data_IF_677785923614
#
_entry.id   IF_677785923614
#
_cell.length_a   1.000
_cell.length_b   1.000
_cell.length_c   1.000
_cell.angle_alpha   90.00
_cell.angle_beta   90.00
_cell.angle_gamma   90.00
#
_symmetry.space_group_name_H-M   'P 1'
#
loop_
_entity.id
_entity.type
_entity.pdbx_description
1 polymer ?
#
# COMPACT_ATOMS: atom_id res chain seq x y z
N UNK A 1 3.52 -1.82 11.85
CA UNK A 1 2.95 -1.72 10.13
C UNK A 1 3.03 0.19 9.91
N UNK A 2 3.56 0.02 8.96
CA UNK A 2 3.56 1.36 8.73
C UNK A 2 2.96 1.39 6.74
N UNK A 3 2.18 2.32 6.46
CA UNK A 3 1.16 2.47 5.43
C UNK A 3 1.59 3.93 4.45
N UNK A 4 1.86 3.82 3.13
CA UNK A 4 1.75 5.01 2.64
C UNK A 4 0.17 4.87 1.68
N UNK A 5 -0.27 6.05 1.74
CA UNK A 5 -1.59 5.87 0.69
C UNK A 5 -1.68 6.50 -0.04
N UNK A 6 -1.92 6.67 -1.34
CA UNK A 6 -1.53 7.14 -2.18
C UNK A 6 -3.34 7.49 -2.78
N UNK A 7 -4.22 8.39 -3.34
CA UNK A 7 -4.55 8.53 -4.17
C UNK A 7 -4.25 8.43 -5.85
N UNK A 8 -4.97 7.72 -6.47
CA UNK A 8 -4.03 7.37 -8.32
C UNK A 8 -5.69 7.43 -8.88
N UNK A 9 -5.27 8.27 -10.10
CA UNK A 9 -6.06 7.85 -11.31
C UNK A 9 -5.78 6.86 -11.95
N UNK A 10 -4.14 6.03 -11.89
CA UNK A 10 -4.08 4.56 -12.16
C UNK A 10 -2.65 4.48 -12.07
N UNK A 11 -2.04 3.45 -11.11
CA UNK A 11 -0.69 2.72 -11.11
C UNK A 11 -0.41 1.79 -11.29
N UNK A 12 0.63 0.91 -11.61
CA UNK A 12 1.25 -0.28 -11.60
C UNK A 12 2.74 -0.08 -10.71
N UNK A 13 2.95 -1.42 -10.99
CA UNK A 13 4.22 -2.05 -10.65
C UNK A 13 4.77 -3.29 -11.78
N UNK A 14 6.13 -3.00 -11.77
CA UNK A 14 6.50 -3.67 -12.72
C UNK A 14 7.88 -4.43 -12.02
N UNK A 15 8.22 -5.60 -12.80
CA UNK A 15 9.29 -6.38 -11.88
C UNK A 15 10.15 -6.89 -13.70
N UNK A 16 11.46 -6.51 -13.91
CA UNK A 16 12.30 -6.88 -14.99
C UNK A 16 11.50 -6.49 -16.08
N UNK A 17 10.87 -5.32 -15.97
CA UNK A 17 10.03 -4.94 -17.32
C UNK A 17 9.08 -5.45 -17.56
N UNK A 18 8.53 -6.28 -16.60
CA UNK A 18 7.24 -6.71 -16.85
C UNK A 18 6.00 -6.10 -15.65
N UNK A 19 4.61 -5.77 -16.27
CA UNK A 19 3.59 -5.46 -15.45
C UNK A 19 3.47 -6.60 -14.79
N UNK A 20 3.20 -6.37 -13.25
CA UNK A 20 3.16 -7.50 -12.93
C UNK A 20 1.32 -6.84 -11.75
N UNK A 21 1.22 -5.80 -11.80
CA UNK A 21 -0.20 -5.02 -10.95
C UNK A 21 -0.18 -4.25 -11.74
N UNK A 22 -1.51 -3.89 -11.91
CA UNK A 22 -2.09 -2.85 -12.61
C UNK A 22 -3.73 -2.43 -11.80
N UNK A 23 -3.69 -0.87 -11.75
CA UNK A 23 -5.21 -0.63 -11.35
C UNK A 23 -5.51 0.87 -12.08
N UNK A 24 -6.60 0.74 -12.15
CA UNK A 24 -7.07 2.26 -12.61
C UNK A 24 -7.31 3.12 -11.50
N UNK A 25 -8.78 4.38 -11.33
CA UNK A 25 -8.70 4.87 -10.24
C UNK A 25 -9.06 4.15 -9.09
N UNK A 26 -8.28 4.57 -8.23
CA UNK A 26 -8.31 4.13 -6.78
C UNK A 26 -7.38 4.41 -5.48
N UNK A 27 -6.68 3.27 -4.82
CA UNK A 27 -5.49 3.94 -3.88
C UNK A 27 -4.16 2.56 -3.93
N UNK A 28 -2.79 3.49 -4.31
CA UNK A 28 -1.72 2.51 -4.18
C UNK A 28 -1.64 2.54 -2.81
N UNK A 29 -1.22 1.64 -2.01
CA UNK A 29 -0.49 1.41 -0.56
C UNK A 29 0.67 0.92 -0.36
N UNK A 30 1.80 1.41 -0.22
CA UNK A 30 2.64 1.50 0.03
C UNK A 30 2.85 0.95 1.41
N UNK A 31 3.26 -0.76 1.65
CA UNK A 31 2.80 -1.39 3.06
C UNK A 31 4.28 -2.07 3.40
N UNK A 32 4.74 -1.21 5.02
CA UNK A 32 5.85 -2.27 5.57
C UNK A 32 5.82 -2.40 6.44
N UNK A 33 6.36 -3.48 6.69
CA UNK A 33 5.86 -4.16 8.12
C UNK A 33 7.31 -4.37 9.21
N UNK A 34 7.05 -4.49 10.70
CA UNK A 34 7.79 -4.02 11.21
C UNK A 34 8.05 -5.45 12.37
N UNK A 35 9.04 -5.55 13.09
CA UNK A 35 9.38 -6.35 13.74
C UNK A 35 8.53 -7.00 14.97
N UNK A 36 7.43 -6.00 15.50
CA UNK A 36 6.52 -5.92 16.37
C UNK A 36 5.36 -6.21 16.28
N UNK A 37 5.03 -6.42 14.90
CA UNK A 37 3.53 -6.31 13.98
C UNK A 37 2.67 -7.76 14.37
N UNK A 38 1.78 -7.57 14.58
CA UNK A 38 0.89 -8.52 14.64
C UNK A 38 -0.36 -8.97 13.89
N UNK A 39 -0.91 -9.71 13.59
CA UNK A 39 -2.04 -10.12 12.67
C UNK A 39 -3.20 -9.26 13.37
N UNK A 40 -3.73 -8.78 14.16
CA UNK A 40 -4.64 -7.57 14.70
C UNK A 40 -4.24 -6.40 14.25
N UNK A 41 -3.07 -5.87 14.46
CA UNK A 41 -2.31 -4.42 14.08
C UNK A 41 -2.63 -4.60 12.52
N UNK A 42 -2.72 -5.98 11.35
CA UNK A 42 -2.61 -5.99 10.20
C UNK A 42 -4.21 -5.78 10.06
N UNK A 43 -5.12 -6.07 10.74
CA UNK A 43 -6.25 -6.01 10.28
C UNK A 43 -7.30 -4.95 10.54
N UNK A 44 -6.72 -4.22 11.61
CA UNK A 44 -7.21 -2.49 12.11
C UNK A 44 -6.51 -1.88 11.07
N UNK A 45 -5.16 -2.10 10.63
CA UNK A 45 -4.75 -1.60 9.68
C UNK A 45 -5.28 -1.55 8.43
N UNK A 46 -5.63 -2.63 7.53
CA UNK A 46 -6.58 -2.83 6.17
C UNK A 46 -7.61 -2.21 6.33
N UNK A 47 -8.46 -1.84 7.47
CA UNK A 47 -10.10 -1.96 8.05
C UNK A 47 -9.61 0.06 7.69
N UNK A 48 -8.67 0.45 8.63
CA UNK A 48 -8.60 1.89 8.50
C UNK A 48 -7.76 2.15 7.05
N UNK A 49 -7.41 1.66 6.12
CA UNK A 49 -6.83 2.17 4.96
C UNK A 49 -8.19 2.09 4.07
N UNK A 50 -9.07 1.37 3.74
CA UNK A 50 -9.78 0.77 3.08
C UNK A 50 -11.17 1.87 3.13
N UNK A 51 -11.22 1.86 4.32
CA UNK A 51 -12.77 2.89 5.02
C UNK A 51 -11.82 4.63 4.83
N UNK A 52 -11.06 5.17 4.18
CA UNK A 52 -10.44 6.40 4.36
C UNK A 52 -11.41 7.20 3.40
N UNK A 53 -11.91 8.24 3.88
CA UNK A 53 -12.50 8.83 3.17
C UNK A 53 -11.95 9.83 2.29
N UNK A 54 -10.82 9.93 1.39
CA UNK A 54 -9.98 10.47 0.83
C UNK A 54 -10.65 10.91 -0.93
N UNK A 55 -11.76 10.59 -1.38
CA UNK A 55 -12.30 10.50 -2.48
C UNK A 55 -12.82 11.81 -2.41
N UNK A 56 -13.04 12.69 -3.41
CA UNK A 56 -13.31 14.03 -3.47
C UNK A 56 -14.96 13.55 -3.67
N UNK A 57 -16.10 14.16 -3.21
CA UNK A 57 -17.30 14.07 -3.53
C UNK A 57 -18.09 15.23 -4.62
N UNK A 58 -19.04 15.78 -4.88
CA UNK A 58 -19.60 16.79 -6.03
C UNK A 58 -19.48 18.17 -5.42
N UNK A 59 -19.15 18.25 -4.27
CA UNK A 59 -18.62 19.66 -3.63
C UNK A 59 -16.72 20.14 -3.49
N UNK A 60 -16.19 18.73 -3.96
CA UNK A 60 -14.85 18.97 -4.11
C UNK A 60 -14.44 18.45 -2.43
N UNK A 61 -15.06 18.31 -2.07
CA UNK A 61 -15.02 17.90 -0.29
C UNK A 61 -14.15 16.14 -0.30
N UNK A 62 -13.20 16.38 0.26
CA UNK A 62 -12.36 14.59 0.95
C UNK A 62 -13.63 13.64 1.68
N UNK A 63 -14.81 13.16 1.34
CA UNK A 63 -15.76 12.38 1.63
C UNK A 63 -16.00 11.22 1.40
N UNK A 64 -15.68 10.73 0.07
CA UNK A 64 -16.35 8.88 -0.38
C UNK A 64 -14.75 8.50 -0.14
N UNK A 65 -15.41 7.23 0.15
CA UNK A 65 -14.42 5.79 0.31
C UNK A 65 -13.77 5.21 -0.89
N UNK A 66 -13.19 4.33 -0.80
CA UNK A 66 -12.85 3.01 -2.09
C UNK A 66 -14.07 2.41 -2.10
N UNK A 67 -15.26 2.07 -1.48
CA UNK A 67 -16.03 1.77 -1.69
C UNK A 67 -17.43 2.22 -2.88
N UNK A 68 -16.83 3.72 -2.08
CA UNK A 68 -18.06 5.05 -2.86
C UNK A 68 -17.94 4.98 -4.05
N UNK A 69 -16.40 4.87 -4.53
CA UNK A 69 -16.07 5.36 -6.08
C UNK A 69 -15.96 4.23 -6.99
N UNK A 70 -16.31 2.49 -6.05
CA UNK A 70 -16.20 1.75 -6.83
C UNK A 70 -14.76 1.17 -7.43
N UNK A 71 -13.54 1.71 -6.34
CA UNK A 71 -12.11 2.12 -6.82
C UNK A 71 -11.58 0.52 -6.65
N UNK A 72 -10.34 0.81 -7.09
CA UNK A 72 -9.09 -0.59 -7.12
C UNK A 72 -8.05 -0.13 -5.87
N UNK A 73 -7.45 -1.36 -5.75
CA UNK A 73 -6.16 -1.04 -4.93
C UNK A 73 -4.83 -1.84 -5.45
N UNK A 74 -4.29 -0.92 -5.28
CA UNK A 74 -2.71 -1.99 -5.31
C UNK A 74 -1.45 -2.21 -4.37
N UNK A 75 -1.60 -3.05 -3.86
CA UNK A 75 -0.87 -3.34 -2.38
C UNK A 75 0.72 -3.25 -2.59
N UNK A 76 1.65 -2.74 -2.36
CA UNK A 76 3.08 -3.00 -3.02
C UNK A 76 3.69 -3.16 -1.62
N UNK A 77 4.61 -4.07 -1.47
CA UNK A 77 5.78 -3.81 -0.20
C UNK A 77 6.48 -3.14 -0.24
N UNK A 78 7.15 -2.51 0.84
CA UNK A 78 7.78 -1.87 0.79
C UNK A 78 8.62 -1.65 2.29
N UNK A 79 9.68 -2.59 2.52
CA UNK A 79 10.45 -2.19 3.32
C UNK A 79 11.15 -1.04 3.75
N UNK A 80 11.39 -0.49 2.87
CA UNK A 80 12.18 1.03 2.97
C UNK A 80 11.45 1.57 3.55
N UNK A 81 10.35 1.59 3.89
CA UNK A 81 9.60 2.98 4.99
C UNK A 81 10.06 2.47 6.13
N UNK A 82 10.54 1.59 6.72
CA UNK A 82 11.15 1.28 8.26
C UNK A 82 13.19 2.22 7.78
N UNK A 83 13.40 2.88 6.79
CA UNK A 83 14.65 3.53 6.94
C UNK A 83 15.00 4.30 8.23
N UNK A 84 16.01 4.45 8.69
CA UNK A 84 16.62 4.99 9.83
C UNK A 84 17.88 5.73 8.68
N UNK A 85 17.97 7.03 9.11
CA UNK A 85 18.39 8.07 8.82
C UNK A 85 19.08 8.84 9.10
N UNK A 86 19.09 8.46 10.72
CA UNK A 86 19.24 9.91 11.56
C UNK A 86 20.81 9.63 11.85
N UNK A 87 21.65 8.86 11.06
CA UNK A 87 23.15 8.68 11.19
C UNK A 87 23.94 8.85 9.91
N UNK A 88 23.23 9.92 9.65
CA UNK A 88 24.37 10.08 8.32
C UNK A 88 23.16 9.93 7.15
N UNK A 89 24.33 9.78 5.98
CA UNK A 89 23.02 10.00 4.63
C UNK A 89 23.27 9.02 4.31
N UNK A 90 23.78 7.73 4.79
CA UNK A 90 23.22 5.92 4.00
C UNK A 90 22.39 5.85 5.35
N UNK A 91 20.89 5.44 4.81
CA UNK A 91 19.94 4.53 5.02
C UNK A 91 20.27 3.50 5.35
N UNK A 92 19.66 3.32 6.90
CA UNK A 92 19.62 1.90 7.78
C UNK A 92 18.37 1.29 7.61
N UNK A 93 17.81 0.22 7.36
CA UNK A 93 16.69 -0.91 7.48
C UNK A 93 16.70 -1.75 8.15
N UNK A 94 17.39 -1.91 9.45
CA UNK A 94 17.48 -2.67 10.54
C UNK A 94 16.11 -2.76 11.50
N UNK A 95 15.56 -1.66 11.09
CA UNK A 95 14.16 -1.54 11.55
C UNK A 95 12.61 -2.85 11.14
N UNK A 96 13.12 -3.06 9.94
CA UNK A 96 11.98 -3.70 9.06
C UNK A 96 12.15 -5.16 9.82
N UNK A 97 10.93 -5.75 9.39
CA UNK A 97 10.91 -7.15 9.67
C UNK A 97 11.81 -7.87 9.08
N UNK A 98 12.11 -8.85 9.08
CA UNK A 98 12.46 -9.91 8.48
C UNK A 98 11.78 -10.75 7.32
N UNK A 99 11.82 -11.71 6.13
CA UNK A 99 11.10 -12.01 5.52
C UNK A 99 9.94 -13.20 6.12
N UNK A 100 10.29 -13.64 6.74
CA UNK A 100 10.18 -14.86 7.40
C UNK A 100 8.21 -14.47 8.55
N UNK A 101 8.84 -12.94 9.04
CA UNK A 101 7.47 -12.33 9.79
C UNK A 101 6.88 -11.18 8.81
N UNK A 102 7.79 -10.97 7.67
CA UNK A 102 7.09 -10.07 6.59
C UNK A 102 6.03 -10.32 5.73
N UNK A 103 6.58 -11.54 5.07
CA UNK A 103 5.79 -12.05 4.52
C UNK A 103 4.38 -12.75 4.44
N UNK A 104 4.02 -13.60 6.24
CA UNK A 104 2.84 -13.91 6.61
C UNK A 104 1.90 -12.66 6.74
N UNK A 105 2.15 -11.61 6.84
CA UNK A 105 1.74 -10.21 7.21
C UNK A 105 1.16 -9.47 6.24
N UNK A 106 2.06 -9.81 5.26
CA UNK A 106 1.79 -8.70 3.68
C UNK A 106 0.58 -9.74 3.43
N UNK A 107 1.03 -10.69 3.30
CA UNK A 107 -0.45 -11.51 2.65
C UNK A 107 -1.68 -12.06 3.50
N UNK A 108 -1.22 -11.50 4.84
CA UNK A 108 -3.25 -11.44 5.14
C UNK A 108 -3.36 -9.79 5.35
N UNK A 109 -2.83 -8.87 4.67
CA UNK A 109 -3.43 -7.70 4.44
C UNK A 109 -3.87 -7.63 3.03
N UNK A 110 -3.45 -8.62 2.05
CA UNK A 110 -4.07 -9.12 0.77
C UNK A 110 -4.87 -9.82 1.03
N UNK A 111 -5.56 -10.79 1.96
CA UNK A 111 -6.41 -11.27 2.25
C UNK A 111 -7.58 -10.05 3.03
N UNK A 112 -7.40 -9.42 3.83
CA UNK A 112 -8.09 -8.47 4.65
C UNK A 112 -8.71 -7.56 3.52
N UNK A 113 -7.88 -7.05 2.52
CA UNK A 113 -8.55 -6.77 1.26
C UNK A 113 -9.71 -7.33 0.29
N UNK A 114 -9.36 -8.78 0.35
CA UNK A 114 -10.16 -9.67 -0.73
C UNK A 114 -11.29 -9.82 0.79
N UNK A 115 -11.71 -9.76 1.91
CA UNK A 115 -12.57 -9.62 2.88
C UNK A 115 -13.23 -8.95 2.97
N UNK A 116 -13.17 -7.41 2.56
CA UNK A 116 -13.79 -6.43 2.38
C UNK A 116 -14.14 -5.93 1.12
N UNK A 117 -13.94 -7.27 0.31
CA UNK A 117 -14.85 -7.01 -1.43
C UNK A 117 -13.80 -6.24 -2.33
N UNK A 118 -12.90 -6.35 -1.83
CA UNK A 118 -11.49 -5.65 -2.83
C UNK A 118 -10.63 -6.52 -2.86
N UNK A 119 -10.14 -7.01 -4.63
CA UNK A 119 -9.33 -7.81 -5.12
C UNK A 119 -8.21 -6.94 -5.39
N UNK A 120 -7.00 -6.89 -4.41
CA UNK A 120 -5.70 -6.59 -4.46
C UNK A 120 -4.63 -7.06 -5.47
N UNK A 121 -4.08 -5.96 -6.70
CA UNK A 121 -3.92 -5.94 -7.43
C UNK A 121 -2.57 -5.80 -6.94
N UNK A 122 -1.08 -6.73 -6.79
CA UNK A 122 0.29 -6.48 -5.83
C UNK A 122 1.42 -7.06 -7.30
N UNK A 123 2.59 -6.32 -6.38
CA UNK A 123 3.71 -7.20 -6.62
C UNK A 123 4.41 -8.38 -5.94
N UNK A 124 5.45 -8.56 -6.24
CA UNK A 124 6.36 -9.78 -5.91
C UNK A 124 7.11 -9.75 -4.28
N UNK A 125 6.85 -10.01 -3.33
CA UNK A 125 7.90 -9.65 -2.20
C UNK A 125 9.52 -10.02 -2.36
N UNK A 126 10.13 -8.89 -2.35
CA UNK A 126 11.44 -9.20 -1.77
C UNK A 126 12.13 -8.94 -3.59
N UNK A 127 10.96 -8.95 -4.54
CA UNK A 127 11.82 -8.20 -6.11
C UNK A 127 12.21 -6.82 -5.90
N UNK A 128 12.51 -6.29 -6.99
CA UNK A 128 13.03 -5.38 -7.38
C UNK A 128 11.69 -4.54 -8.37
N UNK A 129 11.33 -3.38 -7.70
CA UNK A 129 10.08 -3.04 -8.19
C UNK A 129 10.38 -1.77 -8.79
N UNK A 130 9.32 -1.33 -9.97
CA UNK A 130 9.49 0.12 -10.67
C UNK A 130 7.63 0.46 -10.23
N UNK A 131 7.61 0.72 -9.74
CA UNK A 131 5.70 1.63 -9.19
C UNK A 131 6.01 2.72 -10.18
N UNK A 132 4.92 3.38 -10.86
CA UNK A 132 4.17 4.22 -11.83
C UNK A 132 2.54 4.88 -11.04
N UNK A 133 2.47 5.99 -10.49
CA UNK A 133 1.37 6.51 -10.48
C UNK A 133 1.14 7.36 -11.06
N UNK A 134 -0.45 7.38 -11.60
CA UNK A 134 -0.54 9.11 -11.44
C UNK A 134 -1.49 9.75 -11.03
N UNK A 135 -1.29 10.79 -10.31
CA UNK A 135 -1.81 10.92 -8.72
C UNK A 135 -2.20 12.43 -9.50
N UNK A 136 -3.13 12.89 -9.35
CA UNK A 136 -4.66 14.39 -8.97
C UNK A 136 -4.18 15.06 -7.86
N UNK A 137 -2.76 15.99 -7.75
CA UNK A 137 -2.55 16.67 -6.77
C UNK A 137 -3.35 17.92 -7.42
N UNK A 138 -4.21 18.60 -6.47
CA UNK A 138 -4.33 19.56 -6.54
C UNK A 138 -3.59 20.86 -4.99
N UNK A 139 -2.87 21.21 -5.75
CA UNK A 139 -2.09 21.98 -4.51
C UNK A 139 -2.66 22.73 -3.96
#
# INVERSE_FOLDING_TARGET
MRAVITRVKSASVSIAGSVVGEIGHGLLILLGVGPDDTPGLCEKLADKALGLRIFCDEAGKMNRSLADIGGQVLVVSQFTLYADCRKGKRPSFTGAALPEQAVPLYEQFLQECRSRGFEPQHGRFGADKIGRASCRERV
#
